data_IF_732450481776
#
_entry.id   IF_732450481776
#
_cell.length_a   1.000
_cell.length_b   1.000
_cell.length_c   1.000
_cell.angle_alpha   90.00
_cell.angle_beta   90.00
_cell.angle_gamma   90.00
#
_symmetry.space_group_name_H-M   'P 1'
#
loop_
_entity.id
_entity.type
_entity.pdbx_description
1 polymer ?
#
# COMPACT_ATOMS: atom_id res chain seq x y z
N UNK A 1 2.79 1.83 -32.42
CA UNK A 1 3.02 3.11 -31.89
C UNK A 1 3.72 3.03 -30.35
N UNK A 2 4.92 2.78 -30.52
CA UNK A 2 5.75 2.53 -29.29
C UNK A 2 5.79 3.76 -28.44
N UNK A 3 4.95 3.80 -27.21
CA UNK A 3 5.08 4.81 -26.02
C UNK A 3 6.55 4.37 -25.49
N UNK A 4 7.68 5.47 -25.79
CA UNK A 4 8.65 5.86 -24.54
C UNK A 4 7.86 5.72 -23.62
N UNK A 5 8.25 5.32 -22.51
CA UNK A 5 8.43 5.38 -21.23
C UNK A 5 9.52 5.77 -20.69
N UNK A 6 9.40 6.94 -20.50
CA UNK A 6 10.83 7.70 -20.02
C UNK A 6 10.61 7.65 -18.36
N UNK A 7 11.98 7.01 -18.08
CA UNK A 7 12.85 6.52 -16.55
C UNK A 7 11.62 7.64 -15.19
N UNK A 8 11.29 8.82 -16.14
CA UNK A 8 11.21 9.92 -14.63
C UNK A 8 9.33 9.93 -14.02
N UNK A 9 9.30 9.08 -14.37
CA UNK A 9 7.21 8.71 -13.77
C UNK A 9 7.74 7.96 -11.90
N UNK A 10 8.94 7.56 -11.96
CA UNK A 10 9.12 6.81 -10.37
C UNK A 10 9.10 7.57 -9.26
N UNK A 11 7.97 8.33 -9.49
CA UNK A 11 7.90 9.29 -7.95
C UNK A 11 6.86 8.31 -7.29
N UNK A 12 6.69 7.28 -6.07
CA UNK A 12 6.45 6.15 -5.35
C UNK A 12 5.26 5.48 -6.23
N UNK A 13 5.49 4.14 -7.25
CA UNK A 13 4.17 3.41 -7.62
C UNK A 13 3.07 3.60 -6.88
N UNK A 14 2.04 4.08 -7.46
CA UNK A 14 0.71 4.65 -7.16
C UNK A 14 0.27 2.69 -6.57
N UNK A 15 -0.22 3.27 -5.33
CA UNK A 15 -1.16 1.65 -4.77
C UNK A 15 -2.42 1.83 -5.69
N UNK A 16 -2.59 1.35 -7.00
CA UNK A 16 -3.54 1.86 -7.57
C UNK A 16 -3.74 0.19 -8.26
N UNK A 17 -5.33 -0.32 -7.44
CA UNK A 17 -5.95 -1.96 -8.04
C UNK A 17 -6.83 -1.50 -8.48
N UNK A 18 -6.89 -1.79 -9.84
CA UNK A 18 -7.18 -1.91 -11.26
C UNK A 18 -8.90 -2.93 -10.63
N UNK A 19 -8.64 -3.97 -10.07
CA UNK A 19 -10.02 -4.76 -9.86
C UNK A 19 -10.69 -4.02 -8.94
N UNK A 20 -11.89 -3.78 -9.37
CA UNK A 20 -13.61 -2.84 -8.94
C UNK A 20 -13.68 -3.26 -7.70
N UNK A 21 -14.09 -4.92 -7.71
CA UNK A 21 -14.56 -5.50 -6.58
C UNK A 21 -13.77 -5.17 -5.85
N UNK A 22 -12.38 -5.65 -5.09
CA UNK A 22 -11.00 -5.91 -4.49
C UNK A 22 -10.76 -4.18 -3.74
N UNK A 23 -11.10 -3.40 -4.92
CA UNK A 23 -10.78 -2.09 -4.56
C UNK A 23 -12.09 -1.55 -3.52
N UNK A 24 -13.51 -2.04 -3.99
CA UNK A 24 -14.68 -1.43 -3.32
C UNK A 24 -14.28 -1.90 -1.88
N UNK A 25 -14.24 -3.37 -1.78
CA UNK A 25 -14.08 -4.15 -0.65
C UNK A 25 -13.05 -2.94 0.33
N UNK A 26 -11.47 -3.22 -0.55
CA UNK A 26 -10.80 -2.81 0.79
C UNK A 26 -10.79 -1.17 0.93
N UNK A 27 -11.86 -0.34 0.33
CA UNK A 27 -11.98 0.99 0.30
C UNK A 27 -13.56 1.06 1.68
N UNK A 28 -14.23 -0.03 1.67
CA UNK A 28 -15.36 0.03 2.70
C UNK A 28 -14.93 0.01 3.92
N UNK A 29 -14.97 1.63 4.81
CA UNK A 29 -14.34 2.18 5.94
C UNK A 29 -15.04 1.33 7.08
N UNK A 30 -16.29 1.13 7.00
CA UNK A 30 -17.69 1.10 7.90
C UNK A 30 -17.25 -0.57 8.13
N UNK A 31 -17.13 -1.50 6.97
CA UNK A 31 -17.58 -2.80 6.65
C UNK A 31 -16.31 -3.85 6.89
N UNK A 32 -15.18 -2.99 6.72
CA UNK A 32 -13.95 -3.57 6.74
C UNK A 32 -13.38 -4.74 7.86
N UNK A 33 -13.07 -5.76 7.35
CA UNK A 33 -12.21 -6.91 8.71
C UNK A 33 -11.77 -7.59 7.97
N UNK A 34 -10.77 -8.80 8.96
CA UNK A 34 -9.55 -8.86 8.26
C UNK A 34 -10.08 -10.42 7.60
N UNK A 35 -11.36 -10.77 7.71
CA UNK A 35 -11.53 -11.85 7.23
C UNK A 35 -12.19 -11.02 5.27
N UNK A 36 -12.71 -10.42 5.28
CA UNK A 36 -12.68 -9.49 4.21
C UNK A 36 -11.25 -9.41 3.47
N UNK A 37 -10.25 -8.90 4.50
CA UNK A 37 -9.08 -8.29 3.32
C UNK A 37 -8.04 -9.84 3.40
N UNK A 38 -8.51 -10.97 3.88
CA UNK A 38 -8.19 -12.25 3.95
C UNK A 38 -9.07 -13.09 2.60
N UNK A 39 -10.19 -12.29 2.31
CA UNK A 39 -10.70 -12.87 0.76
C UNK A 39 -10.41 -12.24 -0.35
N UNK A 40 -9.78 -10.82 -0.20
CA UNK A 40 -9.25 -10.50 -1.32
C UNK A 40 -8.54 -10.81 -1.52
N UNK A 41 -7.31 -11.34 -0.30
CA UNK A 41 -5.83 -12.15 -1.03
C UNK A 41 -5.99 -13.20 -1.67
N UNK A 42 -7.40 -13.80 -1.04
CA UNK A 42 -7.20 -15.16 -1.31
C UNK A 42 -7.63 -15.61 -2.95
N UNK A 43 -8.89 -14.55 -3.45
CA UNK A 43 -8.98 -14.19 -4.87
C UNK A 43 -7.90 -13.92 -5.80
N UNK A 44 -7.06 -12.91 -5.33
CA UNK A 44 -6.07 -12.67 -5.84
C UNK A 44 -5.02 -13.75 -6.00
N UNK A 45 -4.49 -14.34 -5.45
CA UNK A 45 -3.52 -15.64 -5.29
C UNK A 45 -4.62 -16.81 -6.09
N UNK A 46 -5.80 -16.86 -6.14
CA UNK A 46 -6.27 -17.99 -7.10
C UNK A 46 -6.48 -17.10 -8.82
N UNK A 47 -7.03 -16.01 -8.58
CA UNK A 47 -7.22 -15.36 -10.49
C UNK A 47 -5.12 -15.24 -10.55
N UNK A 48 -4.44 -15.34 -9.95
CA UNK A 48 -2.98 -15.27 -10.53
C UNK A 48 -2.34 -16.69 -10.82
N UNK A 49 -2.66 -17.39 -10.02
CA UNK A 49 -2.25 -19.15 -10.31
C UNK A 49 -3.21 -19.46 -11.44
N UNK A 50 -4.21 -19.32 -12.03
CA UNK A 50 -5.10 -19.14 -13.29
C UNK A 50 -4.71 -18.44 -14.21
N UNK A 51 -4.05 -17.66 -14.07
CA UNK A 51 -3.28 -16.39 -15.28
C UNK A 51 -4.67 -15.49 -15.46
N UNK A 52 -5.38 -15.40 -14.67
CA UNK A 52 -6.66 -14.43 -15.14
C UNK A 52 -6.53 -12.74 -14.09
N UNK A 53 -5.08 -12.44 -14.23
CA UNK A 53 -5.09 -11.38 -13.86
C UNK A 53 -5.72 -10.43 -14.90
N UNK A 54 -5.12 -9.94 -15.95
CA UNK A 54 -5.51 -9.20 -16.89
C UNK A 54 -7.14 -9.50 -16.93
N UNK A 55 -7.38 -10.66 -16.96
CA UNK A 55 -9.02 -10.70 -17.43
C UNK A 55 -10.40 -10.35 -16.48
N UNK A 56 -9.37 -10.69 -15.27
CA UNK A 56 -10.50 -10.31 -13.83
C UNK A 56 -10.01 -8.57 -13.50
N UNK A 57 -9.30 -8.04 -14.37
CA UNK A 57 -9.10 -6.12 -13.82
C UNK A 57 -7.90 -6.31 -13.09
N UNK A 58 -7.18 -7.30 -12.18
CA UNK A 58 -6.42 -7.39 -11.44
C UNK A 58 -4.85 -6.13 -12.24
N UNK A 59 -3.71 -5.49 -11.70
CA UNK A 59 -2.88 -4.64 -12.00
C UNK A 59 -2.25 -5.89 -12.79
N UNK A 60 -1.24 -5.47 -13.52
CA UNK A 60 -0.39 -6.09 -14.43
C UNK A 60 0.77 -6.30 -13.86
N UNK A 61 1.43 -5.23 -13.88
CA UNK A 61 2.56 -4.74 -13.47
C UNK A 61 2.66 -4.51 -11.45
N UNK A 62 3.81 -4.93 -11.74
CA UNK A 62 4.42 -5.40 -10.26
C UNK A 62 2.79 -6.10 -9.06
N UNK A 63 2.00 -6.78 -9.33
CA UNK A 63 0.51 -7.48 -9.10
C UNK A 63 0.58 -7.17 -7.44
N UNK A 64 1.47 -8.60 -7.13
CA UNK A 64 1.29 -9.11 -6.18
C UNK A 64 2.11 -8.09 -5.46
N UNK A 65 2.59 -6.96 -5.42
CA UNK A 65 3.28 -5.92 -4.66
C UNK A 65 2.23 -4.97 -4.42
N UNK A 66 1.90 -4.56 -5.21
CA UNK A 66 0.52 -3.83 -5.45
C UNK A 66 -0.60 -3.86 -4.60
N UNK A 67 -0.98 -5.84 -4.54
CA UNK A 67 -2.41 -5.94 -3.60
C UNK A 67 -1.58 -6.00 -2.34
N UNK A 68 -0.42 -6.72 -2.08
CA UNK A 68 -0.13 -7.10 -0.80
C UNK A 68 0.13 -5.71 0.32
N UNK A 69 0.75 -4.39 -0.77
CA UNK A 69 0.67 -3.00 0.11
C UNK A 69 -0.92 -2.73 0.09
N UNK A 70 -1.81 -2.59 -0.93
CA UNK A 70 -3.06 -2.49 -0.41
C UNK A 70 -3.67 -3.15 0.54
N UNK A 71 -3.61 -4.43 0.39
CA UNK A 71 -4.26 -5.09 2.16
C UNK A 71 -3.20 -4.54 2.90
N UNK A 72 -1.89 -4.26 3.29
CA UNK A 72 -1.36 -3.60 4.14
C UNK A 72 -2.29 -2.81 5.06
N UNK A 73 -2.50 -1.72 4.29
CA UNK A 73 -3.23 -0.97 4.39
C UNK A 73 -4.81 -0.80 4.47
N UNK A 74 -5.39 -1.41 4.23
CA UNK A 74 -6.48 -1.43 5.12
C UNK A 74 -6.22 -2.30 6.06
N UNK A 75 -5.89 -3.83 6.52
CA UNK A 75 -5.35 -4.06 7.86
C UNK A 75 -4.73 -3.05 8.65
N UNK A 76 -3.90 -1.95 8.37
CA UNK A 76 -3.70 -1.05 9.48
C UNK A 76 -4.90 -0.55 9.25
N UNK A 77 -5.94 -0.27 8.97
CA UNK A 77 -6.89 0.67 9.69
C UNK A 77 -8.30 -0.32 9.90
N UNK A 78 -8.19 -1.60 10.40
CA UNK A 78 -8.83 -2.24 10.57
C UNK A 78 -8.26 -2.53 12.77
N UNK A 79 -6.78 -2.82 12.20
CA UNK A 79 -5.90 -2.81 13.72
C UNK A 79 -6.05 -1.19 14.12
N UNK A 80 -5.83 -0.30 13.87
CA UNK A 80 -6.44 0.99 14.32
C UNK A 80 -8.12 1.41 15.21
N UNK A 81 -8.81 0.58 14.44
CA UNK A 81 -10.14 0.77 14.97
C UNK A 81 -10.37 -0.15 16.11
N UNK A 82 -9.73 -1.83 16.09
CA UNK A 82 -9.71 -2.40 17.24
C UNK A 82 -8.88 -2.02 18.54
N UNK A 83 -7.52 -1.42 18.09
CA UNK A 83 -6.61 -0.75 19.34
C UNK A 83 -6.53 0.82 19.26
N UNK A 84 -7.49 0.78 19.99
CA UNK A 84 -7.98 2.67 20.40
C UNK A 84 -6.50 2.97 21.31
N UNK A 85 -6.04 2.15 21.91
CA UNK A 85 -4.74 2.85 23.01
C UNK A 85 -3.30 2.58 22.35
N UNK A 86 -3.42 2.11 21.02
CA UNK A 86 -2.17 1.97 20.36
C UNK A 86 -2.66 2.79 18.90
N UNK A 87 -1.47 3.67 19.06
CA UNK A 87 -0.87 4.39 17.55
C UNK A 87 -0.64 3.57 16.44
N UNK A 88 -1.38 3.34 15.07
CA UNK A 88 -1.27 2.47 14.58
C UNK A 88 -1.70 2.73 12.85
N UNK A 89 -0.27 2.98 12.00
CA UNK A 89 -0.32 3.82 10.70
C UNK A 89 0.34 3.37 9.92
N UNK A 90 -0.10 3.35 8.72
CA UNK A 90 1.00 2.88 7.17
C UNK A 90 1.52 4.17 6.96
N UNK A 91 2.81 3.95 5.91
CA UNK A 91 3.74 5.14 5.52
C UNK A 91 4.11 4.53 4.47
N UNK A 92 4.33 5.30 3.42
CA UNK A 92 5.16 5.36 2.10
C UNK A 92 6.28 6.55 2.40
N UNK A 93 7.50 5.41 2.51
CA UNK A 93 8.94 6.23 2.95
C UNK A 93 9.36 6.75 1.47
N UNK A 94 8.77 6.74 0.57
CA UNK A 94 9.17 7.50 -0.87
C UNK A 94 9.90 6.06 -1.72
N UNK A 95 10.70 7.03 -2.61
CA UNK A 95 11.38 6.14 -3.83
C UNK A 95 13.36 5.65 -3.48
N UNK A 96 13.56 5.21 -2.13
CA UNK A 96 14.83 5.51 -1.65
C UNK A 96 15.48 3.97 -2.30
N UNK A 97 16.71 4.50 -2.41
CA UNK A 97 18.08 3.31 -2.92
C UNK A 97 17.93 2.49 -2.17
N UNK A 98 17.61 1.46 -2.28
CA UNK A 98 17.72 -0.09 -1.43
C UNK A 98 18.17 -0.62 -2.61
N UNK A 99 18.56 -2.51 -2.33
CA UNK A 99 18.55 -3.37 -3.09
C UNK A 99 17.22 -3.79 -3.27
N UNK A 100 15.98 -3.74 -3.38
CA UNK A 100 14.54 -3.77 -3.53
C UNK A 100 14.43 -3.26 -4.89
N UNK A 101 15.21 -2.47 -5.20
CA UNK A 101 15.15 -1.51 -6.69
C UNK A 101 16.32 -1.07 -7.13
N UNK A 102 17.37 -1.73 -7.18
CA UNK A 102 18.85 -2.31 -7.57
C UNK A 102 19.10 -0.40 -7.51
N UNK A 103 19.25 0.28 -6.10
CA UNK A 103 19.77 0.84 -5.76
C UNK A 103 19.24 2.53 -6.80
N UNK A 104 18.33 2.72 -7.73
CA UNK A 104 17.34 3.26 -8.76
C UNK A 104 16.47 4.42 -7.61
N UNK A 105 16.21 4.53 -6.57
CA UNK A 105 15.52 5.46 -5.88
C UNK A 105 16.31 7.01 -5.65
N UNK A 106 15.49 7.73 -5.98
CA UNK A 106 15.99 9.31 -5.39
C UNK A 106 16.41 9.52 -4.48
N UNK A 107 15.71 8.94 -3.10
CA UNK A 107 16.13 9.48 -1.76
C UNK A 107 16.91 8.31 -1.39
N UNK A 108 17.76 9.12 -0.56
CA UNK A 108 18.84 8.04 1.03
C UNK A 108 18.30 7.32 1.52
N UNK A 109 18.80 6.02 2.22
CA UNK A 109 18.09 5.32 3.27
C UNK A 109 18.14 6.41 4.34
N UNK A 110 18.69 7.20 4.92
CA UNK A 110 18.54 7.95 6.14
C UNK A 110 17.08 8.56 5.80
N UNK A 111 17.12 9.59 4.50
CA UNK A 111 15.64 10.48 4.37
C UNK A 111 14.62 9.45 4.43
N UNK A 112 14.76 8.12 3.51
CA UNK A 112 13.21 7.32 3.67
C UNK A 112 12.99 7.03 5.19
N UNK A 113 14.12 6.44 5.86
CA UNK A 113 14.19 6.15 7.35
C UNK A 113 13.25 7.11 8.29
N UNK A 114 13.22 8.51 7.99
CA UNK A 114 12.81 9.92 8.89
C UNK A 114 11.21 9.24 8.73
N UNK A 115 10.73 8.92 8.07
CA UNK A 115 9.04 9.13 8.13
C UNK A 115 8.35 7.60 8.91
N UNK A 116 8.93 6.44 8.74
CA UNK A 116 8.49 5.55 9.74
C UNK A 116 8.85 5.95 11.26
N UNK A 117 9.96 6.24 11.28
CA UNK A 117 10.86 6.53 12.52
C UNK A 117 10.00 7.68 13.34
N UNK A 118 9.42 8.92 12.29
CA UNK A 118 8.58 9.75 13.31
C UNK A 118 7.39 9.21 13.51
N UNK A 119 6.57 7.99 12.56
CA UNK A 119 5.17 7.82 13.35
C UNK A 119 5.83 7.22 14.35
N UNK A 120 6.87 6.29 14.58
CA UNK A 120 6.96 5.16 15.79
C UNK A 120 7.06 6.12 17.66
N UNK A 121 7.87 7.52 17.09
CA UNK A 121 7.71 8.46 17.87
C UNK A 121 6.58 9.19 18.17
N UNK A 122 5.36 9.23 17.90
CA UNK A 122 3.86 9.67 18.29
C UNK A 122 3.78 9.81 19.31
N UNK A 123 2.93 11.04 19.84
CA UNK A 123 2.83 10.58 21.63
C UNK A 123 1.48 9.64 21.59
N UNK A 124 1.27 8.92 22.81
CA UNK A 124 0.16 8.63 22.98
C UNK A 124 -1.16 9.32 22.88
N UNK A 125 -2.04 8.50 22.27
CA UNK A 125 -3.44 9.41 21.98
C UNK A 125 -3.23 10.01 20.39
N UNK A 126 -1.76 10.00 19.80
CA UNK A 126 -1.43 10.71 18.52
C UNK A 126 -2.68 9.67 17.04
N UNK A 127 -2.74 10.45 16.11
CA UNK A 127 -3.15 10.07 14.56
C UNK A 127 -3.46 8.41 14.56
N UNK A 128 -4.22 7.57 14.26
CA UNK A 128 -4.02 6.66 14.02
C UNK A 128 -4.96 6.15 13.03
N UNK A 129 -4.73 5.03 12.06
CA UNK A 129 -5.53 4.70 11.17
C UNK A 129 -4.94 5.08 9.78
N UNK A 130 -4.26 5.86 9.70
CA UNK A 130 -3.86 6.71 8.40
C UNK A 130 -3.12 6.24 7.92
N UNK A 131 -2.85 6.41 5.92
CA UNK A 131 -1.68 6.80 5.78
C UNK A 131 -0.94 7.94 5.45
N UNK A 132 0.09 8.18 5.20
CA UNK A 132 1.15 8.87 5.12
C UNK A 132 2.05 8.29 3.86
N UNK A 133 2.01 9.37 2.90
CA UNK A 133 3.57 9.35 1.53
C UNK A 133 4.02 10.70 2.15
N UNK A 134 5.80 9.58 2.83
CA UNK A 134 6.39 10.77 2.69
C UNK A 134 5.73 11.13 4.83
N UNK A 135 5.88 12.56 4.31
CA UNK A 135 5.26 13.43 5.46
C UNK A 135 3.70 14.14 5.70
N UNK A 136 3.28 13.42 4.49
CA UNK A 136 1.73 14.15 4.00
C UNK A 136 0.89 12.80 3.92
N UNK A 137 -0.71 13.32 5.36
CA UNK A 137 -1.43 12.45 4.78
C UNK A 137 -2.14 12.60 3.89
N UNK A 138 -1.92 10.79 3.41
CA UNK A 138 -2.69 11.22 1.96
C UNK A 138 -4.18 9.75 2.06
N UNK A 139 -4.84 9.82 1.15
CA UNK A 139 -5.83 8.65 0.71
C UNK A 139 -5.30 7.66 0.35
N UNK A 140 -6.01 6.34 0.85
CA UNK A 140 -5.72 5.09 1.09
C UNK A 140 -6.07 4.63 -0.49
#
# INVERSE_FOLDING_TARGET
MKRKLTMDEFHCIPIFISNEKAKKELNDIDGLTLEKVDDVIGRFLEDLKEDLLETKGWPIRVSAYKVSKAALNAYTRVLAKKYRNIVINAVSPGHVKTDINQNTGTLTVEHGAKWPVRLALLPHGGPSGLFYDQMEVSTF
#
